data_IF_181923958269
#
_entry.id   IF_181923958269
#
_cell.length_a   1.000
_cell.length_b   1.000
_cell.length_c   1.000
_cell.angle_alpha   90.00
_cell.angle_beta   90.00
_cell.angle_gamma   90.00
#
_symmetry.space_group_name_H-M   'P 1'
#
loop_
_entity.id
_entity.type
_entity.pdbx_description
1 polymer ?
#
# COMPACT_ATOMS: atom_id res chain seq x y z
N UNK A 1 -33.08 -45.84 -20.88
CA UNK A 1 -32.61 -44.05 -21.22
C UNK A 1 -32.39 -43.07 -20.32
N UNK A 2 -32.65 -43.16 -19.42
CA UNK A 2 -32.49 -42.47 -17.97
C UNK A 2 -30.48 -42.41 -17.24
N UNK A 3 -30.00 -43.50 -17.31
CA UNK A 3 -29.15 -44.05 -16.50
C UNK A 3 -27.94 -43.21 -17.31
N UNK A 4 -27.67 -43.04 -18.64
CA UNK A 4 -27.35 -42.33 -19.40
C UNK A 4 -27.11 -40.76 -19.87
N UNK A 5 -28.14 -39.88 -19.21
CA UNK A 5 -28.36 -38.75 -19.17
C UNK A 5 -28.14 -38.27 -18.06
N UNK A 6 -28.20 -39.48 -16.37
CA UNK A 6 -27.38 -39.06 -15.01
C UNK A 6 -25.69 -39.17 -15.48
N UNK A 7 -25.38 -39.87 -16.22
CA UNK A 7 -24.15 -40.19 -16.44
C UNK A 7 -23.56 -38.65 -16.77
N UNK A 8 -23.93 -38.44 -17.89
CA UNK A 8 -23.80 -36.83 -19.02
C UNK A 8 -23.98 -35.68 -17.71
N UNK A 9 -25.50 -35.36 -16.81
CA UNK A 9 -25.42 -34.40 -16.01
C UNK A 9 -23.99 -34.26 -14.86
N UNK A 10 -23.71 -35.74 -14.38
CA UNK A 10 -22.69 -36.10 -13.67
C UNK A 10 -21.16 -35.88 -14.48
N UNK A 11 -20.93 -35.98 -15.45
CA UNK A 11 -19.62 -35.55 -16.21
C UNK A 11 -19.72 -34.08 -16.84
N UNK A 12 -20.97 -33.28 -16.92
CA UNK A 12 -20.84 -31.87 -17.30
C UNK A 12 -20.70 -30.79 -15.69
N UNK A 13 -21.21 -31.18 -14.38
CA UNK A 13 -21.38 -30.74 -13.09
C UNK A 13 -19.11 -30.91 -12.69
N UNK A 14 -18.97 -32.03 -13.11
CA UNK A 14 -17.48 -32.53 -12.87
C UNK A 14 -16.15 -31.51 -13.82
N UNK A 15 -16.93 -30.84 -15.00
CA UNK A 15 -15.67 -29.87 -15.86
C UNK A 15 -16.21 -28.32 -15.48
N UNK A 16 -17.60 -28.08 -14.63
CA UNK A 16 -17.39 -27.28 -13.87
C UNK A 16 -16.44 -26.77 -13.16
N UNK A 17 -16.06 -27.62 -11.89
CA UNK A 17 -14.64 -27.79 -11.07
C UNK A 17 -13.47 -27.67 -11.60
N UNK A 18 -13.40 -26.45 -12.16
CA UNK A 18 -12.16 -26.20 -12.37
C UNK A 18 -11.79 -25.51 -11.28
N UNK A 19 -11.15 -25.85 -10.12
CA UNK A 19 -10.84 -25.04 -8.74
C UNK A 19 -9.58 -24.34 -9.74
N UNK A 20 -9.83 -23.15 -9.99
CA UNK A 20 -8.37 -22.05 -10.07
C UNK A 20 -7.85 -21.41 -9.17
N UNK A 21 -6.98 -22.55 -8.67
CA UNK A 21 -5.78 -22.16 -7.29
C UNK A 21 -5.46 -21.02 -7.88
N UNK A 22 -5.60 -19.74 -6.83
CA UNK A 22 -5.04 -18.35 -6.89
C UNK A 22 -3.30 -18.93 -7.13
N UNK A 23 -2.59 -18.37 -8.40
CA UNK A 23 -1.78 -18.63 -8.17
C UNK A 23 -0.36 -18.38 -7.09
N UNK A 24 0.39 -19.08 -7.09
CA UNK A 24 1.22 -18.82 -5.97
C UNK A 24 2.49 -17.64 -5.93
N UNK A 25 1.84 -16.84 -4.39
CA UNK A 25 2.18 -15.48 -4.13
C UNK A 25 3.69 -15.64 -4.84
N UNK A 26 4.12 -13.98 -5.25
CA UNK A 26 5.00 -13.82 -5.98
C UNK A 26 6.89 -13.69 -5.00
N UNK A 27 7.38 -14.48 -4.85
CA UNK A 27 8.08 -14.28 -3.99
C UNK A 27 9.06 -13.44 -4.25
N UNK A 28 9.03 -12.32 -3.36
CA UNK A 28 10.48 -10.96 -3.68
C UNK A 28 11.79 -11.71 -2.39
N UNK A 29 11.74 -11.96 -1.63
CA UNK A 29 12.78 -12.19 -0.45
C UNK A 29 12.51 -12.46 0.36
N UNK A 30 14.05 -12.83 1.52
CA UNK A 30 13.44 -12.80 2.80
C UNK A 30 14.99 -12.04 3.84
N UNK A 31 14.73 -12.32 5.01
CA UNK A 31 15.75 -11.37 5.87
C UNK A 31 14.78 -12.17 7.52
N UNK A 32 16.14 -13.05 7.46
CA UNK A 32 16.38 -13.58 9.08
C UNK A 32 17.74 -13.40 9.39
N UNK A 33 18.48 -13.12 10.46
CA UNK A 33 19.74 -12.92 10.47
C UNK A 33 19.80 -13.86 11.65
N UNK A 34 21.04 -14.58 11.65
CA UNK A 34 21.57 -16.00 12.37
C UNK A 34 22.03 -14.69 13.79
N UNK A 35 21.47 -13.67 14.16
CA UNK A 35 22.37 -13.45 15.48
C UNK A 35 21.37 -13.94 16.27
N UNK A 36 20.25 -13.99 16.62
CA UNK A 36 19.74 -14.74 18.16
C UNK A 36 18.46 -15.71 17.30
N UNK A 37 18.80 -16.87 18.27
CA UNK A 37 17.92 -18.38 17.48
C UNK A 37 17.53 -19.13 18.73
N UNK A 38 16.32 -20.18 18.50
CA UNK A 38 15.83 -20.35 19.26
C UNK A 38 16.37 -21.81 18.98
N UNK A 39 16.28 -22.92 20.12
CA UNK A 39 16.35 -24.06 20.14
C UNK A 39 15.02 -24.80 19.55
N UNK A 40 14.83 -26.01 18.80
CA UNK A 40 13.85 -26.79 18.93
C UNK A 40 13.16 -27.78 20.11
N UNK A 41 11.59 -27.47 19.81
CA UNK A 41 10.98 -27.61 20.95
C UNK A 41 10.90 -26.80 21.84
N UNK A 42 11.24 -26.00 21.93
CA UNK A 42 11.49 -24.32 23.03
C UNK A 42 10.33 -24.18 23.20
N UNK A 43 10.03 -23.12 24.40
CA UNK A 43 8.50 -22.53 24.53
C UNK A 43 8.71 -21.33 23.52
N UNK A 44 9.55 -20.74 23.15
CA UNK A 44 9.49 -19.62 22.25
C UNK A 44 9.29 -20.26 20.88
N UNK A 45 9.82 -21.49 20.41
CA UNK A 45 9.39 -22.05 18.95
C UNK A 45 7.59 -22.40 18.97
N UNK A 46 7.01 -22.73 20.45
CA UNK A 46 5.45 -22.93 20.75
C UNK A 46 4.57 -21.72 20.64
N UNK A 47 5.01 -20.42 20.67
CA UNK A 47 4.75 -18.88 20.95
C UNK A 47 5.08 -18.79 19.14
N UNK A 48 6.14 -18.77 18.78
CA UNK A 48 5.74 -18.52 17.32
C UNK A 48 4.96 -19.17 16.40
N UNK A 49 4.49 -20.42 17.25
CA UNK A 49 3.83 -21.03 16.17
C UNK A 49 2.28 -20.84 16.60
N UNK A 50 2.04 -20.19 17.85
CA UNK A 50 0.79 -19.57 18.09
C UNK A 50 0.26 -18.30 17.13
N UNK A 51 1.31 -17.36 17.29
CA UNK A 51 1.70 -16.44 16.37
C UNK A 51 1.38 -16.53 15.10
N UNK A 52 2.19 -17.32 14.54
CA UNK A 52 1.73 -17.61 13.13
C UNK A 52 0.53 -17.98 12.60
N UNK A 53 -0.15 -19.03 13.17
CA UNK A 53 -1.77 -19.11 13.07
C UNK A 53 -2.91 -17.94 13.89
N UNK A 54 -2.17 -17.24 14.70
CA UNK A 54 -3.23 -15.79 14.78
C UNK A 54 -2.98 -15.24 13.61
N UNK A 55 -2.04 -15.13 12.78
CA UNK A 55 -2.05 -14.22 11.92
C UNK A 55 -2.70 -14.38 10.34
N UNK A 56 -2.10 -16.21 10.10
CA UNK A 56 -2.75 -16.69 9.17
C UNK A 56 -4.74 -16.51 9.35
N UNK A 57 -4.90 -16.83 10.65
CA UNK A 57 -6.81 -16.82 10.86
C UNK A 57 -6.85 -15.56 11.04
N UNK A 58 -6.24 -14.20 11.47
CA UNK A 58 -6.66 -13.27 10.91
C UNK A 58 -6.71 -12.29 9.61
N UNK A 59 -5.59 -13.05 8.66
CA UNK A 59 -6.03 -12.76 7.62
C UNK A 59 -7.33 -12.80 6.98
N UNK A 60 -8.63 -13.73 7.23
CA UNK A 60 -9.22 -13.86 6.50
C UNK A 60 -10.73 -12.83 7.25
N UNK A 61 -10.48 -12.15 8.02
CA UNK A 61 -11.32 -10.92 8.67
C UNK A 61 -11.55 -9.96 7.42
N UNK A 62 -12.64 -9.57 7.07
CA UNK A 62 -12.89 -8.49 5.83
C UNK A 62 -12.45 -7.06 6.23
N UNK A 63 -12.60 -6.81 7.45
CA UNK A 63 -12.65 -5.21 8.60
C UNK A 63 -10.69 -5.25 8.53
N UNK A 64 -9.66 -5.82 8.39
CA UNK A 64 -8.58 -5.61 8.94
C UNK A 64 -7.51 -4.97 7.44
N UNK A 65 -8.83 -4.28 6.59
CA UNK A 65 -7.32 -3.40 5.66
C UNK A 65 -6.24 -4.10 4.93
N UNK A 66 -6.05 -5.42 4.91
CA UNK A 66 -5.05 -6.25 4.75
C UNK A 66 -3.43 -6.48 5.93
N UNK A 67 -3.76 -5.89 6.90
CA UNK A 67 -2.93 -5.23 7.99
C UNK A 67 -3.66 -5.89 9.38
N UNK A 68 -2.42 -6.82 9.98
CA UNK A 68 -2.61 -7.16 11.82
C UNK A 68 -1.47 -7.70 12.23
N UNK A 69 -1.74 -7.07 13.51
CA UNK A 69 -0.43 -7.30 14.44
C UNK A 69 -0.65 -7.83 15.19
N UNK A 70 0.27 -8.81 16.44
CA UNK A 70 -0.61 -9.66 17.58
C UNK A 70 0.63 -9.86 18.15
N UNK A 71 0.87 -10.44 19.78
CA UNK A 71 1.99 -10.96 20.26
C UNK A 71 1.59 -12.10 20.79
N UNK A 72 2.50 -12.97 20.97
CA UNK A 72 2.11 -14.34 21.47
C UNK A 72 3.76 -14.70 22.79
N UNK A 73 2.82 -15.07 23.94
CA UNK A 73 3.59 -15.78 24.73
C UNK A 73 3.79 -14.67 25.87
N UNK A 74 5.04 -14.55 26.80
CA UNK A 74 5.57 -13.62 27.72
C UNK A 74 6.65 -13.75 27.77
N UNK A 75 7.31 -12.70 28.46
CA UNK A 75 9.00 -12.54 28.68
C UNK A 75 9.53 -14.20 28.95
N UNK A 76 10.85 -14.51 29.21
CA UNK A 76 11.70 -14.09 27.86
C UNK A 76 10.72 -14.96 26.71
N UNK A 77 10.01 -15.32 26.58
CA UNK A 77 9.81 -15.81 25.16
C UNK A 77 8.64 -15.45 24.31
N UNK A 78 8.33 -14.06 24.34
CA UNK A 78 7.31 -13.33 24.04
C UNK A 78 7.91 -13.12 22.51
N UNK A 79 7.10 -13.28 21.37
CA UNK A 79 7.18 -12.94 19.86
C UNK A 79 6.23 -11.77 19.61
N UNK A 80 6.59 -11.19 18.65
CA UNK A 80 5.52 -9.75 18.31
C UNK A 80 5.65 -10.06 16.56
N UNK A 81 4.25 -10.20 16.09
CA UNK A 81 4.51 -10.37 14.74
C UNK A 81 3.22 -9.25 14.21
N UNK A 82 3.84 -10.03 12.60
CA UNK A 82 2.77 -8.78 12.02
C UNK A 82 2.85 -9.41 10.56
N UNK A 83 1.41 -9.15 9.80
CA UNK A 83 1.10 -8.92 8.18
C UNK A 83 1.02 -7.17 7.70
N UNK A 84 1.33 -7.37 6.20
CA UNK A 84 1.02 -6.32 5.25
C UNK A 84 0.86 -6.34 4.49
N UNK A 85 -0.46 -6.86 3.60
CA UNK A 85 -0.95 -6.66 1.81
C UNK A 85 -1.02 -5.89 1.04
N UNK A 86 -0.39 -5.84 0.47
CA UNK A 86 -0.45 -4.55 -0.72
C UNK A 86 -1.58 -4.16 -0.62
N UNK A 87 -1.97 -2.67 -1.25
CA UNK A 87 -2.75 -1.87 -0.88
C UNK A 87 -3.91 -2.37 -2.22
N UNK A 88 -3.56 -2.57 -3.35
CA UNK A 88 -4.23 -2.34 -4.44
C UNK A 88 -4.50 -4.19 -4.41
N UNK A 89 -4.43 -5.19 -3.67
CA UNK A 89 -4.53 -6.79 -3.62
C UNK A 89 -5.83 -6.52 -2.96
N UNK A 90 -6.72 -7.78 -3.59
CA UNK A 90 -8.02 -8.10 -2.88
C UNK A 90 -8.23 -8.94 -2.07
N UNK A 91 -8.92 -8.65 -0.42
CA UNK A 91 -8.80 -9.61 0.80
C UNK A 91 -8.51 -10.94 0.30
N UNK A 92 -9.01 -11.97 -0.69
CA UNK A 92 -9.17 -13.47 -1.27
C UNK A 92 -7.08 -13.18 -1.68
N UNK A 93 -6.47 -13.14 -2.14
CA UNK A 93 -4.98 -12.43 -2.90
C UNK A 93 -4.43 -12.41 -1.39
N UNK A 94 -4.63 -11.66 -0.63
CA UNK A 94 -3.70 -11.15 0.86
C UNK A 94 -4.13 -12.38 1.48
N UNK A 95 -5.23 -12.90 1.58
CA UNK A 95 -5.18 -14.66 2.55
C UNK A 95 -4.62 -15.19 2.03
N UNK A 96 -4.36 -15.11 0.80
CA UNK A 96 -3.89 -16.26 0.32
C UNK A 96 -2.70 -15.95 0.84
N UNK A 97 -2.14 -15.02 0.26
CA UNK A 97 -0.79 -14.47 0.01
C UNK A 97 -0.21 -15.01 2.11
N UNK A 98 -0.32 -14.50 2.80
CA UNK A 98 -0.54 -14.43 4.34
C UNK A 98 -0.83 -16.17 4.73
N UNK A 99 -1.50 -16.64 4.15
CA UNK A 99 -1.20 -17.90 4.73
C UNK A 99 -0.13 -18.75 3.95
N UNK A 100 -0.06 -18.60 2.78
CA UNK A 100 1.63 -19.01 2.27
C UNK A 100 2.79 -18.52 2.76
N UNK A 101 2.72 -17.45 3.50
CA UNK A 101 3.62 -16.97 4.15
C UNK A 101 4.20 -17.22 5.43
N UNK A 102 2.86 -17.30 6.26
CA UNK A 102 2.88 -18.11 7.66
C UNK A 102 3.74 -19.52 7.70
N UNK A 103 3.57 -20.65 6.50
CA UNK A 103 4.12 -21.97 6.14
C UNK A 103 5.61 -21.91 5.55
N UNK A 104 6.04 -20.57 5.15
CA UNK A 104 7.10 -20.85 4.42
C UNK A 104 8.26 -19.93 5.01
N UNK A 105 7.78 -19.50 5.83
CA UNK A 105 9.15 -18.13 6.50
C UNK A 105 9.73 -19.43 7.71
N UNK A 106 8.77 -20.24 8.13
CA UNK A 106 9.24 -21.90 8.91
C UNK A 106 10.69 -22.13 8.40
N UNK A 107 10.15 -22.33 7.02
CA UNK A 107 11.00 -23.21 5.84
C UNK A 107 12.22 -22.77 5.39
N UNK A 108 12.23 -21.47 5.10
CA UNK A 108 13.05 -20.39 4.70
C UNK A 108 13.94 -20.19 5.61
N UNK A 109 13.02 -19.75 6.82
CA UNK A 109 14.40 -19.52 8.78
C UNK A 109 13.60 -20.26 10.03
N UNK A 110 14.40 -21.32 10.07
CA UNK A 110 14.16 -22.42 10.63
C UNK A 110 14.18 -22.10 11.97
N UNK A 111 14.93 -21.41 12.59
CA UNK A 111 15.62 -21.31 13.93
C UNK A 111 15.54 -19.70 14.38
N UNK A 112 15.69 -18.86 13.19
CA UNK A 112 15.72 -17.55 13.44
C UNK A 112 14.71 -16.73 14.32
N UNK A 113 14.79 -15.88 15.52
CA UNK A 113 14.03 -15.12 16.15
C UNK A 113 13.46 -14.05 15.46
N UNK A 114 13.98 -13.59 14.32
CA UNK A 114 13.67 -12.38 13.59
C UNK A 114 13.37 -13.27 12.33
N UNK A 115 12.23 -12.93 11.38
CA UNK A 115 12.35 -12.91 10.19
C UNK A 115 11.27 -12.07 9.76
N UNK A 116 11.98 -11.46 8.54
CA UNK A 116 10.75 -10.55 7.53
C UNK A 116 10.99 -11.52 6.46
N UNK A 117 9.68 -11.81 5.85
CA UNK A 117 9.34 -12.56 4.58
C UNK A 117 8.63 -11.85 3.65
N UNK A 118 9.10 -11.67 2.00
CA UNK A 118 8.58 -10.65 1.38
C UNK A 118 8.12 -11.37 -0.08
N UNK A 119 6.82 -11.18 -0.05
CA UNK A 119 5.84 -11.35 -1.66
C UNK A 119 5.61 -10.41 -2.39
N UNK A 120 5.08 -10.31 -3.41
CA UNK A 120 4.77 -9.17 -4.31
C UNK A 120 3.38 -8.48 -3.17
N UNK A 121 2.70 -9.34 -3.36
CA UNK A 121 1.33 -9.42 -2.62
C UNK A 121 0.84 -8.95 -0.90
N UNK A 122 2.48 -9.67 -0.15
CA UNK A 122 2.17 -9.56 1.36
C UNK A 122 3.95 -9.49 2.09
N UNK A 123 4.23 -9.19 3.21
CA UNK A 123 4.87 -9.13 4.04
C UNK A 123 4.38 -9.12 5.30
N UNK A 124 5.42 -10.17 5.88
CA UNK A 124 4.99 -11.13 6.87
C UNK A 124 6.46 -10.78 8.05
N UNK A 125 6.58 -10.75 9.27
CA UNK A 125 7.30 -10.24 9.88
C UNK A 125 7.09 -10.61 11.29
N UNK A 126 8.22 -11.47 11.72
CA UNK A 126 8.31 -11.85 13.16
C UNK A 126 9.46 -11.52 14.05
N UNK A 127 9.34 -11.23 15.27
CA UNK A 127 10.34 -10.58 16.30
C UNK A 127 10.36 -11.00 17.93
N UNK A 128 11.75 -11.23 18.25
CA UNK A 128 11.55 -11.48 19.64
C UNK A 128 11.77 -10.14 20.56
N UNK A 129 11.97 -9.01 19.44
CA UNK A 129 11.85 -7.33 20.37
C UNK A 129 10.64 -6.52 19.56
N UNK A 130 9.60 -5.93 20.45
CA UNK A 130 8.50 -5.96 19.82
C UNK A 130 9.14 -4.28 18.90
N UNK A 131 8.46 -4.25 17.44
CA UNK A 131 8.91 -3.44 16.73
C UNK A 131 7.39 -2.64 16.43
N UNK A 132 6.56 -2.69 16.66
CA UNK A 132 5.25 -2.02 16.48
C UNK A 132 5.78 -0.17 17.10
N UNK A 133 6.29 -0.59 18.05
CA UNK A 133 6.71 1.26 18.42
C UNK A 133 8.06 1.25 18.15
N UNK A 134 9.17 0.87 17.74
CA UNK A 134 10.24 0.85 17.34
C UNK A 134 10.42 1.94 16.34
N UNK A 135 10.75 2.81 16.52
CA UNK A 135 11.71 4.26 16.23
C UNK A 135 12.88 3.77 14.89
N UNK A 136 12.90 3.38 13.88
CA UNK A 136 13.37 3.01 12.78
C UNK A 136 14.37 1.85 12.95
N UNK A 137 13.56 0.82 12.70
CA UNK A 137 14.86 -1.01 12.31
C UNK A 137 15.34 -0.49 11.33
N UNK A 138 16.33 -0.91 11.20
CA UNK A 138 17.47 -0.83 9.83
C UNK A 138 16.85 -1.12 8.67
N UNK A 139 16.33 -0.11 7.81
CA UNK A 139 15.55 -0.56 6.41
C UNK A 139 16.45 -1.76 5.61
N UNK A 140 15.36 -2.45 5.05
CA UNK A 140 16.05 -3.50 4.18
C UNK A 140 15.55 -2.79 2.47
N UNK A 141 16.47 -3.23 1.79
CA UNK A 141 17.21 -2.37 0.38
C UNK A 141 17.36 -3.63 -0.82
N UNK A 142 16.41 -3.22 -1.71
CA UNK A 142 16.68 -3.81 -2.44
C UNK A 142 16.70 -3.14 -4.11
N UNK A 143 17.24 -3.79 -5.10
CA UNK A 143 17.85 -2.68 -6.47
C UNK A 143 17.76 -3.85 -7.29
N UNK A 144 16.72 -3.41 -8.45
CA UNK A 144 16.90 -3.58 -9.76
C UNK A 144 18.53 -3.89 -10.44
N UNK A 145 18.92 -5.17 -10.79
CA UNK A 145 20.24 -5.48 -11.07
C UNK A 145 20.77 -3.79 -12.42
N UNK A 146 19.63 -3.61 -13.37
CA UNK A 146 19.86 -2.91 -14.44
C UNK A 146 20.04 -1.57 -14.24
N UNK A 147 20.87 -0.57 -14.71
CA UNK A 147 20.44 0.94 -14.70
C UNK A 147 19.60 2.08 -15.70
N UNK A 148 19.35 3.16 -15.24
CA UNK A 148 18.80 3.35 -16.34
C UNK A 148 19.85 4.51 -17.32
N UNK A 149 19.90 4.40 -18.64
CA UNK A 149 20.82 4.95 -19.62
C UNK A 149 20.65 6.31 -20.05
N UNK A 150 19.27 6.79 -20.54
CA UNK A 150 19.12 8.08 -20.67
C UNK A 150 19.07 9.25 -19.19
N UNK A 151 19.59 10.02 -19.08
CA UNK A 151 19.37 11.15 -18.51
C UNK A 151 18.87 10.37 -17.07
N UNK A 152 19.93 9.43 -16.38
CA UNK A 152 19.64 9.29 -14.73
C UNK A 152 19.24 10.23 -13.69
N UNK A 153 20.06 11.04 -14.06
CA UNK A 153 19.98 12.56 -12.83
C UNK A 153 18.26 12.59 -12.82
N UNK A 154 17.66 13.06 -14.32
CA UNK A 154 16.17 13.21 -14.79
C UNK A 154 15.35 12.22 -13.87
N UNK A 155 15.99 10.98 -14.24
CA UNK A 155 15.12 10.08 -13.98
C UNK A 155 14.82 9.47 -11.92
N UNK A 156 16.16 9.82 -11.25
CA UNK A 156 16.42 10.02 -10.01
C UNK A 156 15.25 11.06 -8.87
N UNK A 157 15.44 12.39 -10.32
CA UNK A 157 14.51 12.89 -9.77
C UNK A 157 13.13 12.87 -9.85
N UNK A 158 12.45 12.07 -11.06
CA UNK A 158 11.26 11.97 -10.96
C UNK A 158 10.61 10.68 -10.50
N UNK A 159 11.58 10.30 -9.81
CA UNK A 159 11.73 9.17 -8.22
C UNK A 159 11.04 9.97 -6.99
N UNK A 160 12.16 10.51 -6.74
CA UNK A 160 11.87 11.37 -5.52
C UNK A 160 10.51 12.26 -5.63
N UNK A 161 10.39 13.24 -6.71
CA UNK A 161 9.30 13.91 -6.52
C UNK A 161 8.02 13.00 -6.82
N UNK A 162 7.52 12.03 -7.46
CA UNK A 162 6.52 10.49 -7.21
C UNK A 162 6.12 10.47 -6.23
N UNK A 163 7.36 9.73 -5.39
CA UNK A 163 7.34 9.34 -4.14
C UNK A 163 6.79 10.16 -3.17
N UNK A 164 7.63 11.08 -3.07
CA UNK A 164 6.78 12.56 -2.27
C UNK A 164 5.51 13.01 -2.40
N UNK A 165 5.02 12.70 -3.54
CA UNK A 165 3.83 13.12 -3.98
C UNK A 165 2.84 12.21 -3.41
N UNK A 166 3.18 10.89 -3.77
CA UNK A 166 2.45 9.84 -3.22
C UNK A 166 2.25 9.88 -1.65
N UNK A 167 3.17 10.04 -1.03
CA UNK A 167 3.45 10.02 0.62
C UNK A 167 2.19 10.72 1.08
N UNK A 168 2.46 11.87 0.77
CA UNK A 168 1.38 12.61 1.24
C UNK A 168 0.23 12.41 1.35
N UNK A 169 -0.45 11.43 0.27
CA UNK A 169 -1.80 10.81 0.13
C UNK A 169 -1.90 9.64 1.04
N UNK A 170 -0.79 8.61 1.06
CA UNK A 170 -0.96 7.33 1.99
C UNK A 170 -1.22 8.55 3.14
N UNK A 171 -0.59 8.62 3.41
CA UNK A 171 -0.64 9.19 5.49
C UNK A 171 -1.59 10.01 5.11
N UNK A 172 -2.11 10.43 4.82
CA UNK A 172 -3.51 11.49 4.81
C UNK A 172 -4.37 10.91 5.26
N UNK A 173 -4.44 9.36 4.47
CA UNK A 173 -5.47 8.61 4.16
C UNK A 173 -6.28 8.28 6.00
N UNK A 174 -7.56 7.97 5.55
CA UNK A 174 -8.39 7.84 7.38
C UNK A 174 -7.80 6.77 8.06
N UNK A 175 -8.02 7.15 9.30
CA UNK A 175 -7.69 5.97 10.37
C UNK A 175 -8.50 4.48 9.80
N UNK A 176 -7.53 3.42 10.02
CA UNK A 176 -8.16 2.37 9.45
C UNK A 176 -8.29 1.70 7.89
N UNK A 177 -7.84 2.97 7.42
CA UNK A 177 -7.74 2.78 5.92
C UNK A 177 -5.98 1.93 5.34
N UNK A 178 -5.91 1.14 4.22
CA UNK A 178 -4.42 0.57 3.38
C UNK A 178 -3.18 2.00 3.64
N UNK A 179 -3.17 2.71 3.98
CA UNK A 179 -2.45 4.08 3.77
C UNK A 179 -1.64 3.72 2.60
N UNK A 180 -1.53 3.87 1.52
CA UNK A 180 -1.18 3.07 0.34
C UNK A 180 -1.76 4.22 -0.73
N UNK A 181 -0.96 4.49 -1.70
CA UNK A 181 -0.85 5.21 -2.68
C UNK A 181 0.09 4.68 -3.72
N UNK A 182 -0.45 5.10 -4.96
CA UNK A 182 0.43 4.64 -6.50
C UNK A 182 0.66 5.96 -7.69
N UNK A 183 1.73 5.97 -8.00
CA UNK A 183 1.62 7.08 -8.84
C UNK A 183 2.34 6.46 -10.14
N UNK A 184 2.27 6.97 -11.83
CA UNK A 184 2.78 6.76 -12.88
C UNK A 184 3.11 8.49 -13.39
N UNK A 185 3.99 7.65 -13.66
CA UNK A 185 5.21 8.90 -15.03
C UNK A 185 5.64 8.76 -15.94
N UNK A 186 5.22 9.40 -16.69
CA UNK A 186 6.28 9.49 -18.22
C UNK A 186 7.63 9.63 -18.21
N UNK A 187 8.71 8.65 -18.37
CA UNK A 187 9.84 8.50 -18.57
C UNK A 187 10.47 8.32 -19.82
N UNK A 188 10.77 8.89 -20.72
CA UNK A 188 10.80 8.70 -22.37
C UNK A 188 9.89 8.01 -23.25
N UNK A 189 10.22 6.68 -23.54
CA UNK A 189 9.18 5.78 -24.14
C UNK A 189 8.95 4.72 -23.13
N UNK A 190 8.80 4.84 -21.52
CA UNK A 190 8.67 3.59 -20.31
C UNK A 190 7.91 4.57 -19.41
N UNK A 191 7.02 3.93 -18.78
CA UNK A 191 6.22 4.40 -17.60
C UNK A 191 7.33 4.39 -15.94
N UNK A 192 7.52 5.43 -15.68
CA UNK A 192 7.76 4.75 -13.85
C UNK A 192 6.39 4.37 -13.26
N UNK A 193 6.49 3.71 -12.36
CA UNK A 193 5.49 2.76 -11.72
C UNK A 193 6.12 3.03 -10.39
N UNK A 194 5.31 3.74 -9.00
CA UNK A 194 5.50 4.46 -7.54
C UNK A 194 5.10 4.03 -6.79
N UNK A 195 4.94 3.56 -5.87
CA UNK A 195 4.11 3.46 -4.72
C UNK A 195 4.68 3.16 -3.08
N UNK A 196 4.11 3.53 -2.85
CA UNK A 196 4.37 4.27 -0.83
C UNK A 196 2.85 3.52 -0.28
N UNK A 197 3.40 2.90 0.86
CA UNK A 197 2.50 2.19 1.60
C UNK A 197 2.52 2.25 3.48
N UNK A 198 1.81 2.92 4.59
CA UNK A 198 2.06 2.26 5.80
C UNK A 198 1.27 1.33 6.27
N UNK A 199 2.32 1.26 7.47
CA UNK A 199 0.81 0.28 8.04
C UNK A 199 -0.08 1.07 8.93
N UNK A 200 -1.57 0.68 8.44
CA UNK A 200 -2.47 1.20 8.67
C UNK A 200 -2.76 1.95 9.90
N UNK A 201 -2.18 1.27 11.31
CA UNK A 201 -2.20 1.73 12.67
C UNK A 201 -1.35 3.26 13.26
N UNK A 202 -0.46 3.63 12.06
CA UNK A 202 0.26 4.64 12.03
C UNK A 202 -0.56 5.94 12.06
N UNK A 203 0.30 6.70 12.93
CA UNK A 203 -0.65 8.05 12.81
C UNK A 203 -0.05 9.16 11.45
N UNK A 204 -0.72 10.15 10.77
CA UNK A 204 -0.47 10.81 9.65
C UNK A 204 0.64 11.32 9.79
N UNK A 205 1.42 11.70 11.08
CA UNK A 205 2.29 12.32 11.02
C UNK A 205 3.80 11.34 11.13
N UNK A 206 3.88 9.88 11.80
CA UNK A 206 4.33 9.14 11.89
C UNK A 206 4.64 8.34 10.57
N UNK A 207 3.61 8.22 9.31
CA UNK A 207 3.81 7.54 8.65
C UNK A 207 4.32 8.95 7.08
N UNK A 208 4.16 9.97 7.48
CA UNK A 208 4.99 11.01 6.83
C UNK A 208 6.37 10.55 7.02
N UNK A 209 6.81 10.39 8.32
CA UNK A 209 8.34 10.53 8.87
C UNK A 209 8.93 9.31 8.38
N UNK A 210 8.16 8.48 8.45
CA UNK A 210 8.57 6.54 8.18
C UNK A 210 8.63 6.46 6.20
N UNK A 211 7.86 7.19 5.46
CA UNK A 211 8.26 7.42 4.22
C UNK A 211 9.36 8.23 3.78
N UNK A 212 9.30 9.47 4.61
CA UNK A 212 10.24 10.68 4.25
C UNK A 212 11.49 10.05 4.75
N UNK A 213 11.90 9.15 5.60
CA UNK A 213 13.03 8.21 5.71
C UNK A 213 13.43 6.93 4.67
N UNK A 214 12.41 6.78 4.61
CA UNK A 214 12.51 5.54 3.12
C UNK A 214 13.36 6.15 1.71
N UNK A 215 12.40 7.56 1.36
CA UNK A 215 12.67 8.03 0.52
C UNK A 215 14.47 8.37 0.56
N UNK A 216 14.52 9.08 1.70
CA UNK A 216 16.11 9.58 2.04
C UNK A 216 17.25 8.15 2.25
N UNK A 217 16.67 7.22 2.03
CA UNK A 217 17.94 5.90 2.03
C UNK A 217 18.09 5.10 0.37
N UNK A 218 16.92 5.97 -0.48
CA UNK A 218 17.12 5.72 -2.27
C UNK A 218 19.19 5.79 -2.39
N UNK A 219 19.32 6.65 -2.20
CA UNK A 219 20.89 6.85 -2.76
C UNK A 219 21.62 5.92 -1.95
N UNK A 220 21.67 5.03 -1.32
CA UNK A 220 22.46 3.79 -0.18
C UNK A 220 22.36 2.44 -1.67
N UNK A 221 21.29 2.55 -1.98
CA UNK A 221 20.78 1.35 -2.89
C UNK A 221 20.62 1.56 -4.28
N UNK A 222 20.20 2.53 -4.52
CA UNK A 222 19.14 2.58 -5.59
C UNK A 222 19.64 3.27 -7.06
N UNK A 223 20.48 4.41 -6.97
CA UNK A 223 20.88 5.45 -7.17
C UNK A 223 21.14 5.13 -8.98
N UNK A 224 20.34 5.87 -9.77
CA UNK A 224 20.73 5.32 -11.27
C UNK A 224 19.84 4.21 -11.81
N UNK A 225 19.12 3.42 -11.25
CA UNK A 225 18.79 2.02 -10.89
C UNK A 225 17.31 1.90 -11.30
N UNK A 226 16.66 0.71 -12.66
CA UNK A 226 15.54 1.16 -12.77
C UNK A 226 14.54 0.93 -11.67
N UNK A 227 14.89 0.52 -10.93
CA UNK A 227 13.96 0.21 -9.65
C UNK A 227 14.51 -0.07 -8.38
N UNK A 228 13.58 0.23 -7.26
CA UNK A 228 14.61 0.15 -5.95
C UNK A 228 13.23 -0.05 -5.08
N UNK A 229 13.62 -0.73 -3.89
CA UNK A 229 12.70 -1.12 -2.84
C UNK A 229 13.50 -0.37 -1.68
N UNK A 230 12.69 0.16 -0.74
CA UNK A 230 13.56 0.39 0.60
C UNK A 230 12.28 0.30 1.16
N UNK A 231 12.45 -0.96 2.53
CA UNK A 231 11.41 -1.51 3.55
C UNK A 231 11.73 -0.82 5.12
N UNK A 232 11.05 -0.60 5.83
CA UNK A 232 11.22 0.04 7.17
C UNK A 232 9.84 -1.47 7.60
N UNK A 233 10.03 -1.40 8.95
CA UNK A 233 8.74 -2.50 9.52
C UNK A 233 7.75 -1.97 9.61
N UNK A 234 7.41 -0.60 9.48
CA UNK A 234 6.11 0.10 9.41
C UNK A 234 5.52 1.04 8.21
N UNK A 235 6.60 0.97 7.44
CA UNK A 235 6.32 1.66 5.52
C UNK A 235 6.73 1.04 4.82
N UNK A 236 6.93 0.98 3.53
CA UNK A 236 7.85 0.59 2.26
C UNK A 236 7.19 1.98 1.35
N UNK A 237 8.30 1.60 0.06
CA UNK A 237 8.63 2.62 -1.04
C UNK A 237 9.33 1.28 -1.82
N UNK A 238 8.72 1.55 -3.11
CA UNK A 238 8.83 0.87 -4.35
C UNK A 238 8.53 1.94 -5.64
N UNK A 239 9.57 1.63 -6.76
CA UNK A 239 9.74 2.24 -7.61
C UNK A 239 10.22 1.06 -9.01
N UNK A 240 9.49 0.92 -10.19
CA UNK A 240 10.26 0.27 -11.07
C UNK A 240 9.45 0.71 -12.48
N UNK A 241 9.75 0.00 -13.68
CA UNK A 241 9.93 0.64 -14.75
C UNK A 241 8.95 0.02 -15.98
N UNK A 242 8.40 -1.75 -14.54
CA UNK A 242 7.60 -2.37 -14.98
C UNK A 242 6.28 -2.10 -14.34
N UNK A 243 4.97 -2.54 -14.38
CA UNK A 243 3.78 -2.76 -13.73
C UNK A 243 4.05 -3.55 -12.84
N UNK A 244 3.76 -3.44 -11.96
CA UNK A 244 3.94 -4.27 -10.49
C UNK A 244 2.94 -4.22 -9.45
N UNK A 245 1.60 -3.15 -10.15
CA UNK A 245 0.57 -3.31 -8.69
C UNK A 245 -1.04 -2.99 -9.72
N UNK A 246 -2.17 -2.95 -9.56
CA UNK A 246 -3.25 -3.03 -10.28
C UNK A 246 -3.55 -1.37 -9.96
N UNK A 247 -3.60 -0.59 -11.13
CA UNK A 247 -3.56 0.40 -11.48
C UNK A 247 -4.95 0.80 -11.13
N UNK A 248 -6.30 0.37 -11.89
CA UNK A 248 -7.41 0.21 -11.78
C UNK A 248 -7.97 -0.08 -10.06
N UNK A 249 -7.72 -1.29 -9.49
CA UNK A 249 -7.91 -1.69 -8.12
C UNK A 249 -7.16 -0.10 -6.86
N UNK A 250 -6.19 0.77 -7.38
CA UNK A 250 -5.64 1.15 -6.79
C UNK A 250 -6.08 2.99 -6.78
N UNK A 251 -6.60 3.37 -8.53
CA UNK A 251 -7.53 3.91 -8.15
C UNK A 251 -8.85 3.85 -7.33
N UNK A 252 -9.40 3.27 -7.25
CA UNK A 252 -11.40 2.18 -6.53
C UNK A 252 -10.27 2.98 -5.09
N UNK A 253 -9.21 2.90 -4.80
CA UNK A 253 -9.05 2.91 -3.68
C UNK A 253 -8.79 4.40 -2.47
N UNK A 254 -8.78 5.18 -3.77
CA UNK A 254 -8.81 6.84 -3.13
C UNK A 254 -9.91 7.24 -3.05
N UNK A 255 -10.14 7.58 -1.48
CA UNK A 255 -11.38 8.70 -1.09
C UNK A 255 -11.92 9.36 -1.72
N UNK A 256 -13.11 9.55 -2.52
CA UNK A 256 -13.44 10.36 -3.16
C UNK A 256 -13.57 11.81 -2.04
N UNK A 257 -13.54 12.86 -3.02
CA UNK A 257 -12.74 14.43 -2.42
C UNK A 257 -14.08 14.35 -1.57
N UNK A 258 -14.08 15.42 -0.51
CA UNK A 258 -15.26 15.61 0.33
C UNK A 258 -15.90 16.58 -0.55
N UNK A 259 -17.85 16.39 -0.25
CA UNK A 259 -18.22 17.35 -0.52
C UNK A 259 -17.94 18.71 -0.43
N UNK A 260 -18.30 20.01 -1.80
CA UNK A 260 -17.97 21.06 -1.66
C UNK A 260 -18.95 21.69 -0.44
N UNK A 261 -18.81 21.94 0.82
CA UNK A 261 -19.54 22.73 1.44
C UNK A 261 -19.97 23.90 1.04
N UNK A 262 -21.24 24.18 0.29
CA UNK A 262 -21.36 25.23 -0.25
C UNK A 262 -21.57 26.23 1.11
N UNK A 263 -20.89 27.40 0.95
CA UNK A 263 -21.06 28.65 2.16
C UNK A 263 -22.17 29.05 2.62
N UNK A 264 -22.72 29.08 3.61
CA UNK A 264 -24.14 29.87 3.80
C UNK A 264 -24.05 31.10 3.27
N UNK A 265 -25.49 32.08 3.12
CA UNK A 265 -25.46 33.15 2.61
C UNK A 265 -25.23 33.92 3.57
N UNK A 266 -24.12 35.89 3.10
CA UNK A 266 -24.13 36.39 4.25
C UNK A 266 -25.49 36.73 5.13
N UNK A 267 -25.62 36.96 6.34
CA UNK A 267 -26.65 37.30 6.82
C UNK A 267 -26.71 38.94 6.37
N UNK A 268 -27.80 39.39 6.45
CA UNK A 268 -28.31 41.13 6.21
C UNK A 268 -28.27 41.63 8.20
N UNK A 269 -27.05 42.31 7.87
CA UNK A 269 -26.52 42.94 9.25
C UNK A 269 -27.05 44.88 9.19
N UNK A 270 -28.26 45.55 9.73
CA UNK A 270 -28.76 46.60 9.77
C UNK A 270 -27.47 47.84 9.48
N UNK A 271 -27.93 48.66 8.72
CA UNK A 271 -27.14 49.77 8.21
C UNK A 271 -27.49 50.43 10.10
N UNK A 272 -25.82 50.93 9.64
CA UNK A 272 -25.19 52.34 10.88
C UNK A 272 -24.40 53.13 9.71
N UNK A 273 -25.27 54.23 9.97
CA UNK A 273 -24.78 55.37 9.16
C UNK A 273 -23.26 55.94 9.49
N UNK A 274 -22.16 55.91 9.31
CA UNK A 274 -21.31 57.04 9.16
C UNK A 274 -20.58 57.46 8.07
N UNK A 275 -20.98 58.79 7.85
CA UNK A 275 -20.24 59.82 6.46
C UNK A 275 -18.89 59.51 6.39
N UNK A 276 -18.20 59.15 5.35
CA UNK A 276 -16.68 60.07 5.44
C UNK A 276 -16.07 59.00 4.33
N UNK A 277 -16.03 60.04 2.77
CA UNK A 277 -14.93 59.79 1.38
C UNK A 277 -14.44 59.04 0.61
N UNK A 278 -14.93 59.08 -0.21
CA UNK A 278 -14.84 58.32 -1.62
C UNK A 278 -13.13 58.25 -2.35
N UNK A 279 -12.66 57.59 -2.72
CA UNK A 279 -11.38 57.21 -3.73
C UNK A 279 -11.77 56.31 -3.99
N UNK A 280 -11.92 56.76 -5.91
CA UNK A 280 -11.79 55.60 -6.93
C UNK A 280 -10.75 54.74 -7.17
N UNK A 281 -11.03 53.23 -7.49
CA UNK A 281 -10.38 52.49 -7.96
C UNK A 281 -10.89 51.70 -8.24
N UNK A 282 -11.33 51.67 -9.69
CA UNK A 282 -11.75 50.75 -10.61
C UNK A 282 -11.02 49.37 -10.79
N UNK A 283 -11.87 48.42 -10.06
CA UNK A 283 -11.23 46.99 -10.96
C UNK A 283 -12.34 46.36 -12.04
N UNK A 284 -12.13 46.03 -13.09
CA UNK A 284 -13.27 45.44 -13.41
C UNK A 284 -12.67 44.32 -13.87
N UNK A 285 -14.24 43.08 -13.32
CA UNK A 285 -13.86 41.68 -14.00
C UNK A 285 -15.43 41.85 -14.38
N UNK A 286 -15.65 41.26 -15.62
CA UNK A 286 -16.27 39.73 -15.82
C UNK A 286 -16.43 40.08 -17.55
N UNK A 287 -15.62 38.86 -17.79
CA UNK A 287 -16.74 37.90 -19.22
C UNK A 287 -15.89 36.86 -19.55
N UNK A 288 -16.02 35.99 -19.39
CA UNK A 288 -15.89 34.80 -19.84
C UNK A 288 -16.23 33.22 -19.21
N UNK A 289 -17.10 33.14 -18.07
CA UNK A 289 -17.88 31.89 -17.78
C UNK A 289 -19.18 31.65 -18.91
N UNK A 290 -19.60 32.57 -19.35
CA UNK A 290 -21.57 32.40 -20.28
C UNK A 290 -21.12 31.17 -21.16
N UNK A 291 -20.05 31.33 -21.98
CA UNK A 291 -19.90 30.37 -23.63
C UNK A 291 -19.56 28.72 -23.42
N UNK A 292 -19.22 28.87 -21.93
CA UNK A 292 -19.22 26.95 -21.59
C UNK A 292 -20.38 25.77 -21.74
N UNK A 293 -21.04 26.44 -21.34
CA UNK A 293 -22.21 26.18 -20.68
C UNK A 293 -23.49 26.28 -22.30
N UNK A 294 -23.49 26.75 -23.43
CA UNK A 294 -24.41 26.51 -24.77
C UNK A 294 -23.64 25.54 -25.32
N UNK A 295 -22.54 25.22 -24.94
CA UNK A 295 -21.97 23.71 -26.22
C UNK A 295 -22.23 22.72 -25.68
N UNK A 296 -22.10 22.44 -25.05
CA UNK A 296 -22.82 21.11 -24.06
C UNK A 296 -24.43 20.64 -24.26
N UNK A 297 -25.41 21.56 -24.86
CA UNK A 297 -26.84 21.56 -24.86
C UNK A 297 -26.37 21.31 -26.36
N UNK A 298 -25.89 21.56 -27.37
CA UNK A 298 -26.26 21.11 -28.65
C UNK A 298 -25.48 19.88 -29.25
N UNK A 299 -24.29 19.26 -28.64
CA UNK A 299 -24.49 18.03 -28.58
C UNK A 299 -24.93 16.79 -28.17
N UNK A 300 -25.94 17.23 -27.24
CA UNK A 300 -26.69 16.12 -26.60
C UNK A 300 -28.03 15.79 -27.28
N UNK A 301 -27.67 16.83 -28.74
CA UNK A 301 -29.86 16.43 -29.42
C UNK A 301 -29.04 16.00 -31.09
N UNK A 302 -28.03 14.89 -31.19
CA UNK A 302 -27.62 14.82 -32.09
C UNK A 302 -27.08 13.42 -32.20
N UNK A 303 -27.26 12.36 -31.20
CA UNK A 303 -26.60 11.13 -31.36
C UNK A 303 -27.95 10.41 -30.62
#
# INVERSE_FOLDING_TARGET
MDSLKFSTILLSLLSLAIITQAPDPKYLTRLCPNTTTFTSNSTYQANLNLLLSSLSSNSTRNNINGFYNVSAGKDPDEVYGMFLCRGDVSNSVCRNCVNFATKDVLEKCPNETVATIWYDECELRYSNRNFFSAEYDSPIFFSNRYYVTVEPERFNQLVAITLSNISTRAASAPSGDKKFAVQQANYNMQILHTLVQCTPDLSTPDCRRCLAGAISKLGNCCDGKQGGIVIFARCNIRYELYEFYNATAADEAVPAPPPVALSPPPASGSETRRKGKVDNALFNLSTSCIHIQFILTLVFRNL
#
